data_IF_478443383187
#
_entry.id   IF_478443383187
#
_cell.length_a   1.000
_cell.length_b   1.000
_cell.length_c   1.000
_cell.angle_alpha   90.00
_cell.angle_beta   90.00
_cell.angle_gamma   90.00
#
_symmetry.space_group_name_H-M   'P 1'
#
loop_
_entity.id
_entity.type
_entity.pdbx_description
1 polymer ?
#
# COMPACT_ATOMS: atom_id res chain seq x y z
N UNK A 1 5.51 -0.96 11.89
CA UNK A 1 6.59 -2.02 10.61
C UNK A 1 5.76 -1.49 9.23
N UNK A 2 6.55 -1.26 8.35
CA UNK A 2 5.96 -0.27 6.96
C UNK A 2 5.00 -1.05 6.85
N UNK A 3 4.57 -2.01 5.80
CA UNK A 3 3.12 -2.17 5.69
C UNK A 3 2.05 -1.67 6.81
N UNK A 4 1.87 -1.39 7.67
CA UNK A 4 1.08 -0.95 8.41
C UNK A 4 0.81 0.68 8.41
N UNK A 5 1.72 1.08 7.99
CA UNK A 5 1.85 2.49 7.55
C UNK A 5 1.31 2.58 6.03
N UNK A 6 1.91 1.79 5.35
CA UNK A 6 1.30 2.07 3.90
C UNK A 6 -0.16 1.56 4.07
N UNK A 7 -1.00 0.40 4.53
CA UNK A 7 -2.07 0.04 4.67
C UNK A 7 -2.68 1.04 4.68
N UNK A 8 -2.14 1.88 5.99
CA UNK A 8 -3.10 3.04 6.71
C UNK A 8 -3.38 4.40 5.41
N UNK A 9 -2.35 4.60 4.98
CA UNK A 9 -2.14 5.41 3.93
C UNK A 9 -3.08 5.77 2.84
N UNK A 10 -3.09 3.84 2.08
CA UNK A 10 -3.88 3.74 0.88
C UNK A 10 -5.68 3.66 1.67
N UNK A 11 -6.05 3.54 2.46
CA UNK A 11 -7.29 3.05 3.47
C UNK A 11 -7.54 4.88 3.16
N UNK A 12 -6.65 5.75 3.74
CA UNK A 12 -6.90 7.25 3.39
C UNK A 12 -6.87 7.60 2.20
N UNK A 13 -6.70 6.97 0.99
CA UNK A 13 -6.34 7.49 -0.73
C UNK A 13 -5.46 8.25 -0.54
N UNK A 14 -4.25 8.43 0.21
CA UNK A 14 -2.85 8.99 0.68
C UNK A 14 -2.11 8.62 -0.56
N UNK A 15 -1.97 7.22 -0.88
CA UNK A 15 -1.19 6.59 -2.01
C UNK A 15 -1.89 5.96 -3.20
N UNK A 16 -1.50 5.75 -4.25
CA UNK A 16 -2.08 5.08 -5.19
C UNK A 16 -1.07 3.47 -5.43
N UNK A 17 -0.94 2.87 -6.54
CA UNK A 17 -0.35 1.73 -6.88
C UNK A 17 0.85 1.87 -7.15
N UNK A 18 1.10 3.00 -7.95
CA UNK A 18 2.47 3.51 -8.50
C UNK A 18 3.76 3.29 -7.38
N UNK A 19 2.74 4.32 -6.45
CA UNK A 19 3.63 4.78 -5.13
C UNK A 19 4.09 3.06 -4.04
N UNK A 20 2.96 2.17 -3.95
CA UNK A 20 3.07 0.88 -3.45
C UNK A 20 3.84 0.29 -4.32
N UNK A 21 4.16 0.64 -5.87
CA UNK A 21 4.54 -0.53 -6.47
C UNK A 21 6.39 -0.16 -6.07
N UNK A 22 6.69 1.55 -6.30
CA UNK A 22 7.92 2.15 -5.79
C UNK A 22 8.15 1.59 -4.38
N UNK A 23 7.67 1.39 -3.29
CA UNK A 23 8.26 0.79 -2.38
C UNK A 23 8.46 -1.03 -2.25
N UNK A 24 7.83 -1.83 -3.35
CA UNK A 24 7.92 -3.09 -3.78
C UNK A 24 9.36 -2.78 -4.33
N UNK A 25 10.22 -1.78 -5.26
CA UNK A 25 11.10 -1.64 -6.29
C UNK A 25 12.35 -1.32 -5.28
N UNK A 26 11.89 -0.63 -3.88
CA UNK A 26 12.77 -0.43 -2.59
C UNK A 26 12.83 -1.60 -1.58
N UNK A 27 12.47 -2.63 -2.06
CA UNK A 27 12.17 -3.76 -1.06
C UNK A 27 12.07 -3.53 0.28
N UNK A 28 10.80 -2.57 0.34
CA UNK A 28 10.33 -2.04 1.49
C UNK A 28 9.11 -2.95 2.28
N UNK A 29 8.44 -3.63 1.18
CA UNK A 29 7.57 -4.40 0.91
C UNK A 29 7.62 -5.46 -0.03
N UNK A 30 7.14 -6.66 -0.40
CA UNK A 30 7.12 -7.65 -0.97
C UNK A 30 5.67 -7.06 -1.99
N UNK A 31 5.81 -7.86 -3.09
CA UNK A 31 4.92 -8.13 -3.99
C UNK A 31 3.67 -8.51 -3.51
N UNK A 32 3.38 -9.82 -2.94
CA UNK A 32 2.51 -9.74 -1.80
C UNK A 32 1.97 -9.06 -1.02
N UNK A 33 2.57 -8.11 -0.41
CA UNK A 33 2.15 -7.42 0.74
C UNK A 33 1.75 -6.50 -0.40
N UNK A 34 2.17 -5.86 -0.98
CA UNK A 34 1.41 -4.55 -2.40
C UNK A 34 0.01 -5.81 -2.41
N UNK A 35 -0.33 -6.64 -2.85
CA UNK A 35 -1.33 -7.01 -3.31
C UNK A 35 -2.63 -6.82 -2.19
N UNK A 36 -2.13 -7.42 -1.10
CA UNK A 36 -2.75 -7.41 0.31
C UNK A 36 -3.46 -6.20 0.28
N UNK A 37 -2.43 -4.76 0.10
CA UNK A 37 -3.12 -3.26 0.37
C UNK A 37 -3.93 -2.97 -0.93
N UNK A 38 -3.69 -3.28 -2.07
CA UNK A 38 -4.36 -3.06 -2.98
C UNK A 38 -6.49 -3.67 -2.78
N UNK A 39 -5.95 -4.93 -2.33
CA UNK A 39 -7.76 -5.63 -2.25
C UNK A 39 -7.94 -4.99 -0.69
N UNK A 40 -7.43 -4.48 -0.28
CA UNK A 40 -8.12 -3.50 0.72
C UNK A 40 -8.95 -2.38 0.19
N UNK A 41 -10.34 -2.56 0.53
CA UNK A 41 -11.32 -1.48 0.31
C UNK A 41 -10.66 0.48 0.95
N UNK A 42 -10.50 1.26 -0.16
CA UNK A 42 -10.32 2.90 0.07
C UNK A 42 -11.54 3.33 0.84
N UNK A 43 -11.35 4.00 1.77
CA UNK A 43 -12.51 4.63 2.62
C UNK A 43 -13.04 5.90 1.70
N UNK A 44 -14.13 5.67 1.18
CA UNK A 44 -14.84 6.58 0.66
C UNK A 44 -15.70 7.28 1.39
N UNK A 45 -15.22 8.61 2.25
CA UNK A 45 -15.51 9.34 2.98
C UNK A 45 -16.37 10.72 1.91
#
# INVERSE_FOLDING_TARGET
>A
MVYAFLLNMWIMKKVDENYLQGQVDRKRITEDEKNMIIATPQVNI
#
